data_IF_902511612022
#
_entry.id   IF_902511612022
#
_cell.length_a   1.000
_cell.length_b   1.000
_cell.length_c   1.000
_cell.angle_alpha   90.00
_cell.angle_beta   90.00
_cell.angle_gamma   90.00
#
_symmetry.space_group_name_H-M   'P 1'
#
loop_
_entity.id
_entity.type
_entity.pdbx_description
1 polymer ?
#
# COMPACT_ATOMS: atom_id res chain seq x y z
N UNK A 1 -5.18 12.67 10.10
CA UNK A 1 -5.54 11.79 9.05
C UNK A 1 -6.10 12.16 7.76
N UNK A 2 -4.85 11.65 6.78
CA UNK A 2 -5.51 12.11 5.42
C UNK A 2 -6.67 12.29 4.73
N UNK A 3 -7.28 13.05 3.87
CA UNK A 3 -8.49 13.20 3.55
C UNK A 3 -8.99 11.72 2.49
N UNK A 4 -8.56 10.59 2.52
CA UNK A 4 -8.71 9.32 1.98
C UNK A 4 -9.35 9.90 0.96
N UNK A 5 -9.63 10.89 0.19
CA UNK A 5 -10.54 11.82 -0.74
C UNK A 5 -10.26 10.37 -2.14
N UNK A 6 -9.10 9.84 -2.28
CA UNK A 6 -9.11 9.38 -3.15
C UNK A 6 -8.87 7.39 -2.91
N UNK A 7 -9.33 7.10 -2.18
CA UNK A 7 -9.41 5.89 -1.51
C UNK A 7 -8.22 5.01 -1.71
N UNK A 8 -7.09 5.69 -1.75
CA UNK A 8 -5.74 4.91 -1.40
C UNK A 8 -5.35 4.61 -0.30
N UNK A 9 -5.15 3.60 0.68
CA UNK A 9 -4.61 2.98 1.48
C UNK A 9 -3.41 2.03 1.37
N UNK A 10 -2.15 2.58 2.23
CA UNK A 10 -0.75 1.89 1.67
C UNK A 10 -1.01 1.26 3.37
N UNK A 11 -0.82 -0.24 3.22
CA UNK A 11 -0.49 -0.72 4.37
C UNK A 11 1.29 -1.30 4.38
N UNK A 12 0.77 -1.32 6.05
CA UNK A 12 2.63 -0.90 6.00
C UNK A 12 2.47 -2.37 7.47
N UNK A 13 3.86 -2.94 7.42
CA UNK A 13 4.17 -3.47 9.21
C UNK A 13 5.50 -2.89 9.35
N UNK A 14 5.24 -1.62 10.71
CA UNK A 14 6.42 -1.16 11.35
C UNK A 14 6.73 -1.81 12.83
N UNK A 15 7.40 -2.27 13.32
CA UNK A 15 8.02 -2.96 14.63
C UNK A 15 7.77 -1.85 15.70
N UNK A 16 8.53 -0.65 15.57
CA UNK A 16 8.28 0.97 15.54
C UNK A 16 7.46 1.72 14.70
N UNK A 17 6.37 2.13 15.66
CA UNK A 17 5.04 2.94 15.34
C UNK A 17 5.52 4.52 15.09
N UNK A 18 6.42 5.16 16.01
CA UNK A 18 7.63 6.01 15.87
C UNK A 18 7.91 6.71 14.36
N UNK A 19 8.60 5.02 13.69
CA UNK A 19 9.01 5.19 12.58
C UNK A 19 7.62 5.94 11.37
N UNK A 20 6.65 5.90 11.53
CA UNK A 20 5.21 6.18 10.54
C UNK A 20 5.55 7.45 10.06
N UNK A 21 5.97 8.75 10.92
CA UNK A 21 5.97 10.09 10.78
C UNK A 21 7.44 10.23 9.78
N UNK A 22 8.41 9.16 9.72
CA UNK A 22 9.26 9.28 8.87
C UNK A 22 8.59 8.62 7.42
N UNK A 23 8.00 7.40 7.20
CA UNK A 23 7.51 6.95 6.22
C UNK A 23 6.92 8.03 5.45
N UNK A 24 5.46 8.51 6.34
CA UNK A 24 4.98 10.05 5.44
C UNK A 24 6.14 10.51 4.71
N UNK A 25 6.96 11.32 5.58
CA UNK A 25 7.89 12.26 4.70
C UNK A 25 9.06 11.42 4.06
N UNK A 26 8.94 10.24 3.70
CA UNK A 26 9.84 9.33 2.60
C UNK A 26 9.67 9.65 0.98
N UNK A 27 11.02 10.03 0.67
CA UNK A 27 11.24 10.65 -0.73
C UNK A 27 10.44 9.92 -1.41
N UNK A 28 11.24 8.65 -1.51
CA UNK A 28 10.93 7.33 -2.69
C UNK A 28 9.17 7.27 -1.94
N UNK A 29 8.90 7.08 -1.60
CA UNK A 29 7.09 6.92 -1.81
C UNK A 29 6.58 8.01 -2.21
N UNK A 30 6.89 9.75 -1.90
CA UNK A 30 6.30 10.96 -2.24
C UNK A 30 6.92 10.98 -3.59
N UNK A 31 7.98 10.06 -4.13
CA UNK A 31 7.85 10.21 -5.91
C UNK A 31 6.94 9.43 -5.95
N UNK A 32 6.83 8.08 -5.99
CA UNK A 32 6.03 7.10 -6.49
C UNK A 32 4.60 7.45 -6.38
N UNK A 33 3.94 8.28 -5.57
CA UNK A 33 2.83 8.58 -5.52
C UNK A 33 2.55 9.77 -6.23
N UNK A 34 3.70 10.63 -6.69
CA UNK A 34 3.71 11.61 -7.72
C UNK A 34 3.32 10.79 -9.01
N UNK A 35 4.30 10.17 -9.21
CA UNK A 35 4.32 9.24 -10.49
C UNK A 35 2.80 8.54 -11.02
N UNK A 36 1.72 7.95 -9.83
CA UNK A 36 0.86 7.81 -9.98
C UNK A 36 -0.40 9.13 -9.86
N UNK A 37 0.28 10.15 -9.98
CA UNK A 37 -0.66 11.58 -9.87
C UNK A 37 -1.64 11.26 -8.29
N UNK A 38 -0.95 10.81 -7.66
CA UNK A 38 -1.21 11.09 -5.99
C UNK A 38 -0.71 12.12 -5.46
N UNK A 39 -0.97 12.49 -3.84
CA UNK A 39 -0.39 13.32 -3.19
C UNK A 39 -0.37 12.49 -1.56
N UNK A 40 0.89 12.56 -0.99
CA UNK A 40 0.80 11.93 0.92
C UNK A 40 -0.62 11.83 1.60
N UNK A 41 -1.02 13.78 1.34
CA UNK A 41 -2.05 14.27 2.34
C UNK A 41 -3.32 12.91 2.04
N UNK A 42 -3.75 12.87 0.59
CA UNK A 42 -4.72 12.11 0.29
C UNK A 42 -4.59 10.46 0.29
N UNK A 43 -3.56 10.02 0.85
CA UNK A 43 -3.38 8.70 1.25
C UNK A 43 -3.30 8.56 2.59
N UNK A 44 -3.79 7.28 2.78
CA UNK A 44 -3.98 6.42 4.29
C UNK A 44 -3.20 5.69 4.24
N UNK A 45 -2.36 5.71 5.49
CA UNK A 45 -1.37 4.43 5.67
C UNK A 45 -1.86 4.18 7.36
N UNK A 46 -1.96 2.71 7.00
CA UNK A 46 -2.50 1.61 8.16
C UNK A 46 -1.23 0.75 8.38
N UNK A 47 -0.42 1.08 9.87
CA UNK A 47 0.18 -0.20 10.23
C UNK A 47 -0.06 -0.99 11.14
N UNK A 48 -0.26 -2.20 10.33
CA UNK A 48 -0.51 -3.36 10.79
C UNK A 48 0.62 -3.73 11.63
N UNK A 49 -0.80 -3.93 13.18
CA UNK A 49 0.42 -4.13 14.37
C UNK A 49 0.26 -5.64 14.46
N UNK A 50 -0.77 -6.19 14.37
CA UNK A 50 -0.94 -7.57 14.77
C UNK A 50 -0.30 -8.57 13.70
N UNK A 51 0.08 -9.58 13.94
CA UNK A 51 1.13 -10.35 12.83
C UNK A 51 -0.40 -11.22 11.48
N UNK A 52 -1.60 -11.48 12.06
CA UNK A 52 -2.16 -11.26 11.47
C UNK A 52 -2.79 -10.33 10.50
N UNK A 53 -3.05 -10.66 8.93
CA UNK A 53 -3.38 -9.66 8.15
C UNK A 53 -5.31 -8.64 8.42
N UNK A 54 -5.24 -7.38 7.96
CA UNK A 54 -6.19 -6.77 8.27
C UNK A 54 -7.39 -7.09 7.21
N UNK A 55 -8.78 -7.07 7.39
CA UNK A 55 -9.63 -7.22 6.62
C UNK A 55 -10.05 -6.32 5.64
N UNK A 56 -10.77 -6.19 4.69
CA UNK A 56 -11.33 -5.32 4.36
C UNK A 56 -12.54 -4.37 4.91
N UNK A 57 -13.10 -5.52 5.69
CA UNK A 57 -14.36 -5.15 6.51
C UNK A 57 -13.74 -4.37 7.57
N UNK A 58 -12.85 -3.88 7.82
CA UNK A 58 -12.21 -3.72 9.46
C UNK A 58 -11.63 -2.47 8.53
N UNK A 59 -11.23 -2.32 7.49
CA UNK A 59 -10.52 -1.25 7.39
C UNK A 59 -11.54 -0.30 6.59
N UNK A 60 -12.91 -0.60 5.76
CA UNK A 60 -14.01 0.09 5.79
C UNK A 60 -15.13 0.27 7.05
N UNK A 61 -14.81 -0.44 8.32
CA UNK A 61 -15.37 -0.18 9.70
C UNK A 61 -14.86 1.44 10.14
N UNK A 62 -13.60 1.29 10.08
CA UNK A 62 -13.08 2.71 10.08
C UNK A 62 -13.60 4.20 9.54
N UNK A 63 -14.16 3.84 8.60
CA UNK A 63 -14.86 4.48 7.53
C UNK A 63 -14.07 4.78 6.90
N UNK A 64 -13.37 4.47 6.27
CA UNK A 64 -12.25 4.43 4.90
C UNK A 64 -12.92 4.26 3.77
N UNK A 65 -13.10 4.79 2.83
CA UNK A 65 -13.56 4.54 1.43
C UNK A 65 -12.09 4.06 0.40
N UNK A 66 -12.03 2.67 1.05
CA UNK A 66 -11.04 1.98 0.57
C UNK A 66 -11.32 1.49 -1.39
N UNK A 67 -10.57 1.63 -2.01
CA UNK A 67 -10.64 1.39 -3.75
C UNK A 67 -9.76 0.90 -4.09
N UNK A 68 -8.27 1.29 -3.56
CA UNK A 68 -7.21 0.78 -3.46
C UNK A 68 -6.10 0.52 -2.60
N UNK A 69 -5.59 -0.62 -2.92
CA UNK A 69 -5.19 -0.62 -1.51
C UNK A 69 -3.23 -1.54 -1.72
N UNK A 70 -2.28 -0.55 -1.45
CA UNK A 70 -0.59 -0.86 -2.03
C UNK A 70 -0.58 -1.82 -0.33
N UNK A 71 0.10 -3.00 -0.69
CA UNK A 71 0.59 -3.31 0.45
C UNK A 71 2.05 -3.30 0.98
N UNK A 72 2.91 -2.93 2.00
CA UNK A 72 4.30 -3.04 1.68
C UNK A 72 4.52 -3.89 2.86
N UNK A 73 5.17 -5.35 2.20
CA UNK A 73 5.14 -6.20 3.37
C UNK A 73 4.46 -7.58 3.03
N UNK A 74 4.51 -8.50 4.46
CA UNK A 74 4.53 -9.83 3.95
C UNK A 74 2.85 -9.96 4.79
N UNK A 75 1.73 -10.57 4.41
CA UNK A 75 1.01 -10.86 4.73
C UNK A 75 0.51 -10.03 5.56
N UNK A 76 -0.62 -8.52 5.12
CA UNK A 76 -0.88 -7.39 5.46
C UNK A 76 -2.80 -7.28 4.97
N UNK A 77 -3.08 -7.72 4.33
CA UNK A 77 -4.32 -7.97 4.17
C UNK A 77 -5.17 -9.51 3.73
N UNK A 78 -6.11 -9.16 4.27
CA UNK A 78 -6.99 -10.61 4.26
C UNK A 78 -7.33 -11.19 3.16
N UNK A 79 -6.56 -11.32 1.85
CA UNK A 79 -7.25 -11.95 0.99
C UNK A 79 -6.90 -13.33 1.18
N UNK A 80 -7.73 -13.90 1.05
CA UNK A 80 -7.19 -15.76 1.23
C UNK A 80 -6.45 -15.95 0.61
N UNK A 81 -5.66 -16.90 1.49
CA UNK A 81 -4.04 -16.51 1.37
C UNK A 81 -3.13 -17.12 0.16
N UNK A 82 -3.66 -16.99 -1.06
CA UNK A 82 -3.44 -18.13 -2.02
C UNK A 82 -3.05 -17.72 -3.43
N UNK A 83 -3.72 -16.31 -3.59
CA UNK A 83 -3.85 -15.69 -5.07
C UNK A 83 -3.10 -14.37 -5.20
N UNK A 84 -2.49 -13.83 -4.97
CA UNK A 84 -1.21 -12.77 -4.89
C UNK A 84 0.08 -13.48 -4.91
N UNK A 85 1.38 -12.77 -6.00
CA UNK A 85 2.34 -12.46 -6.28
C UNK A 85 2.46 -11.10 -5.61
N UNK A 86 4.28 -11.10 -5.28
CA UNK A 86 4.51 -9.56 -5.09
C UNK A 86 4.34 -8.64 -6.47
N UNK A 87 4.32 -7.81 -6.79
CA UNK A 87 4.06 -6.37 -7.83
C UNK A 87 3.17 -7.27 -8.75
N UNK A 88 1.92 -7.74 -8.87
CA UNK A 88 1.14 -8.76 -9.49
C UNK A 88 -0.70 -7.94 -8.77
N UNK A 89 -0.81 -6.78 -9.11
CA UNK A 89 -2.25 -5.81 -9.09
C UNK A 89 -3.31 -7.72 -9.35
N UNK A 90 -3.79 -7.12 -8.17
CA UNK A 90 -4.87 -8.20 -8.38
C UNK A 90 -6.87 -7.69 -7.62
N UNK A 91 -7.61 -7.64 -8.13
CA UNK A 91 -8.89 -7.16 -7.81
C UNK A 91 -9.53 -8.09 -6.69
N UNK A 92 -10.02 -7.70 -5.84
CA UNK A 92 -11.00 -7.97 -4.85
C UNK A 92 -12.46 -7.59 -4.31
N UNK A 93 -13.02 -8.25 -5.59
CA UNK A 93 -14.67 -7.76 -5.51
C UNK A 93 -14.28 -6.28 -6.11
N UNK A 94 -14.39 -5.09 -5.55
CA UNK A 94 -14.41 -3.49 -6.19
C UNK A 94 -13.01 -2.87 -5.87
N UNK A 95 -11.91 -3.82 -4.72
CA UNK A 95 -10.52 -3.00 -4.49
C UNK A 95 -9.78 -3.43 -5.46
N UNK A 96 -9.04 -2.64 -5.83
CA UNK A 96 -7.72 -3.12 -6.75
C UNK A 96 -6.86 -3.16 -4.95
N UNK A 97 -5.77 -4.35 -5.36
CA UNK A 97 -4.79 -4.67 -4.47
C UNK A 97 -3.52 -5.06 -4.57
N UNK A 98 -2.26 -4.14 -4.52
CA UNK A 98 -1.22 -4.39 -4.81
C UNK A 98 -0.13 -4.66 -3.79
N UNK A 99 0.65 -6.23 -3.61
CA UNK A 99 1.64 -6.56 -2.49
C UNK A 99 2.71 -5.79 -3.37
N UNK A 100 3.83 -5.73 -2.65
CA UNK A 100 4.79 -5.54 -2.77
C UNK A 100 5.92 -5.88 -1.48
N UNK A 101 7.08 -5.51 -1.43
CA UNK A 101 8.07 -5.48 -0.51
C UNK A 101 7.95 -4.65 0.44
N UNK A 102 8.82 -4.81 1.91
CA UNK A 102 9.01 -3.36 2.43
C UNK A 102 9.48 -2.73 1.85
N UNK A 103 8.60 -1.21 2.37
CA UNK A 103 9.78 0.48 1.51
C UNK A 103 10.81 -0.12 1.58
N UNK A 104 11.75 0.33 2.85
CA UNK A 104 13.12 -0.18 2.70
C UNK A 104 13.57 -0.84 1.76
N UNK A 105 13.41 -1.80 1.47
CA UNK A 105 13.92 -2.85 0.90
C UNK A 105 14.01 -2.52 -0.46
N UNK A 106 12.40 -1.93 -1.22
CA UNK A 106 12.40 -1.55 -2.25
C UNK A 106 13.09 0.03 -2.27
N UNK A 107 13.50 0.71 -1.79
CA UNK A 107 14.31 1.82 -1.71
C UNK A 107 15.85 1.73 -2.22
N UNK A 108 16.06 0.46 -1.71
CA UNK A 108 17.71 0.21 -2.17
C UNK A 108 17.89 -0.87 -3.11
N UNK A 109 16.73 -1.21 -4.15
CA UNK A 109 16.79 -2.34 -5.01
C UNK A 109 16.16 -2.15 -6.18
N UNK A 110 16.74 -1.33 -7.21
CA UNK A 110 16.84 -0.79 -8.50
C UNK A 110 15.60 -2.64 -9.30
N UNK A 111 15.87 -2.97 -8.93
CA UNK A 111 14.96 -4.58 -9.94
C UNK A 111 13.64 -4.33 -9.02
N UNK A 112 13.77 -4.19 -7.60
CA UNK A 112 12.23 -3.64 -7.18
C UNK A 112 11.43 -2.91 -7.30
N UNK A 113 12.32 -1.56 -7.52
CA UNK A 113 11.66 -0.31 -8.11
C UNK A 113 11.20 -0.69 -9.26
N UNK A 114 11.69 -1.00 -10.74
CA UNK A 114 11.57 -1.38 -12.02
C UNK A 114 10.13 -2.58 -11.58
N UNK A 115 10.03 -3.48 -10.94
CA UNK A 115 8.89 -4.25 -10.60
C UNK A 115 7.86 -3.42 -9.93
N UNK A 116 7.90 -2.65 -9.26
CA UNK A 116 6.47 -1.62 -8.40
C UNK A 116 6.49 -1.19 -9.11
N UNK A 117 6.81 -0.03 -10.24
CA UNK A 117 6.71 0.63 -10.85
C UNK A 117 5.69 0.05 -12.61
N UNK A 118 5.87 -0.89 -12.90
CA UNK A 118 5.60 -1.97 -13.54
C UNK A 118 4.00 -2.11 -13.30
N UNK A 119 4.11 -2.64 -12.36
CA UNK A 119 3.00 -2.85 -11.52
C UNK A 119 1.90 -1.94 -10.89
N UNK A 120 2.27 -0.85 -10.55
CA UNK A 120 1.83 0.78 -10.75
C UNK A 120 0.96 1.24 -11.82
N UNK A 121 2.14 1.27 -12.58
CA UNK A 121 1.34 1.35 -14.16
C UNK A 121 -0.06 0.56 -14.18
N UNK A 122 -0.02 -0.54 -14.10
CA UNK A 122 -1.14 -1.71 -14.73
C UNK A 122 -2.37 -1.12 -13.80
N UNK A 123 -2.12 -0.68 -12.87
CA UNK A 123 -3.19 -0.39 -11.31
C UNK A 123 -3.72 0.99 -11.54
N UNK A 124 -3.07 1.74 -12.04
CA UNK A 124 -3.19 3.14 -11.84
C UNK A 124 -3.29 3.94 -13.13
N UNK A 125 -2.30 3.55 -13.69
CA UNK A 125 -2.34 4.51 -15.67
C UNK A 125 -3.25 3.91 -17.11
N UNK A 126 -3.44 2.66 -16.25
CA UNK A 126 -4.23 1.37 -17.50
C UNK A 126 -5.78 2.18 -17.90
#
# INVERSE_FOLDING_TARGET
MGSNANGLVMLVRLEDAAKLPRLQRNVFLNNMLKAIQRVMEECVIVNVKSPYPVSLEDLRARGLAVREVIGFGKNLLDVATKRTQPYEPVRIGDVAYLPAAEVEMIEYDNGRKKQLWQALQRMFLA
#
